data_IF_348974061675
#
_entry.id   IF_348974061675
#
_cell.length_a   1.000
_cell.length_b   1.000
_cell.length_c   1.000
_cell.angle_alpha   90.00
_cell.angle_beta   90.00
_cell.angle_gamma   90.00
#
_symmetry.space_group_name_H-M   'P 1'
#
loop_
_entity.id
_entity.type
_entity.pdbx_description
1 polymer ?
#
# COMPACT_ATOMS: atom_id res chain seq x y z
N UNK A 1 -18.86 -17.18 8.75
CA UNK A 1 -17.90 -17.03 7.63
C UNK A 1 -16.55 -17.48 8.98
N UNK A 2 -15.59 -18.24 8.89
CA UNK A 2 -14.51 -18.40 9.49
C UNK A 2 -13.37 -17.74 8.77
N UNK A 3 -12.62 -17.24 9.13
CA UNK A 3 -11.29 -16.73 8.63
C UNK A 3 -10.40 -17.50 8.99
N UNK A 4 -9.19 -17.75 8.17
CA UNK A 4 -8.17 -18.36 8.02
C UNK A 4 -7.12 -17.24 8.44
N UNK A 5 -6.46 -17.41 9.71
CA UNK A 5 -5.39 -16.64 10.24
C UNK A 5 -3.96 -17.21 9.42
N UNK A 6 -3.48 -16.38 8.41
CA UNK A 6 -2.06 -16.59 7.79
C UNK A 6 -0.82 -15.89 8.07
N UNK A 7 -0.21 -16.49 8.75
CA UNK A 7 0.59 -15.64 10.17
C UNK A 7 1.83 -15.80 9.10
N UNK A 8 2.79 -14.73 8.53
CA UNK A 8 4.36 -14.87 8.30
C UNK A 8 5.16 -15.33 9.16
N UNK A 9 5.41 -17.02 8.74
CA UNK A 9 6.13 -17.32 9.85
C UNK A 9 7.37 -17.27 9.65
N UNK A 10 8.56 -16.22 8.44
CA UNK A 10 9.32 -16.34 8.41
C UNK A 10 9.97 -14.46 8.14
N UNK A 11 11.05 -14.22 8.93
CA UNK A 11 11.30 -12.92 8.69
C UNK A 11 11.77 -12.17 7.69
N UNK A 12 10.47 -12.00 6.80
CA UNK A 12 10.94 -11.58 5.19
C UNK A 12 10.51 -10.27 5.42
N UNK A 13 11.49 -9.08 5.28
CA UNK A 13 10.62 -8.13 5.12
C UNK A 13 9.99 -7.34 3.97
N UNK A 14 10.06 -8.09 2.88
CA UNK A 14 9.10 -7.95 1.96
C UNK A 14 7.77 -8.22 2.10
N UNK A 15 7.47 -9.39 3.37
CA UNK A 15 5.90 -9.70 3.40
C UNK A 15 5.36 -8.27 3.90
N UNK A 16 5.68 -7.05 4.74
CA UNK A 16 5.07 -6.12 5.14
C UNK A 16 5.52 -5.16 4.63
N UNK A 17 6.03 -5.01 3.47
CA UNK A 17 6.51 -4.00 3.17
C UNK A 17 5.75 -2.81 2.45
N UNK A 18 4.46 -3.35 2.32
CA UNK A 18 2.85 -2.39 1.14
C UNK A 18 2.39 -1.85 2.40
N UNK A 19 2.33 -2.77 3.44
CA UNK A 19 1.67 -2.31 4.70
C UNK A 19 2.75 -1.02 5.10
N UNK A 20 3.58 -1.46 5.41
CA UNK A 20 4.92 -0.03 6.03
C UNK A 20 4.96 0.92 5.15
N UNK A 21 4.97 0.94 3.63
CA UNK A 21 4.72 2.37 2.88
C UNK A 21 3.09 2.64 2.78
N UNK A 22 1.99 2.19 3.14
CA UNK A 22 0.92 2.69 3.32
C UNK A 22 1.10 3.64 4.60
N UNK A 23 1.63 2.94 5.44
CA UNK A 23 1.21 3.59 6.93
C UNK A 23 2.18 4.63 6.63
N UNK A 24 3.28 4.64 6.07
CA UNK A 24 4.27 5.58 5.74
C UNK A 24 3.79 6.82 5.47
N UNK A 25 3.11 6.59 4.30
CA UNK A 25 2.54 7.69 3.75
C UNK A 25 0.95 8.47 4.72
N UNK A 26 0.44 7.57 5.18
CA UNK A 26 -0.83 8.19 6.12
C UNK A 26 -0.33 8.76 6.91
N UNK A 27 1.04 9.06 7.97
CA UNK A 27 1.95 9.11 8.54
C UNK A 27 2.21 10.87 8.37
N UNK A 28 2.82 10.30 7.13
CA UNK A 28 3.18 11.53 6.61
C UNK A 28 2.61 12.88 6.24
N UNK A 29 1.65 11.98 5.36
CA UNK A 29 0.37 13.01 4.78
C UNK A 29 -0.67 13.89 6.06
N UNK A 30 -1.02 13.27 7.15
CA UNK A 30 -1.89 13.86 8.16
C UNK A 30 -1.00 14.34 9.13
N UNK A 31 0.09 14.59 9.20
CA UNK A 31 0.57 15.01 10.20
C UNK A 31 0.86 14.35 11.36
N UNK A 32 0.58 12.47 11.68
CA UNK A 32 -0.30 12.13 12.78
C UNK A 32 0.99 12.05 13.62
N UNK A 33 2.17 11.95 13.30
CA UNK A 33 3.55 12.06 14.46
C UNK A 33 3.61 13.31 15.01
N UNK A 34 3.35 14.49 14.59
CA UNK A 34 3.22 15.79 15.39
C UNK A 34 2.01 16.25 15.96
N UNK A 35 1.13 15.45 15.91
CA UNK A 35 -0.34 15.62 17.04
C UNK A 35 -0.09 15.07 18.73
N UNK A 36 0.38 15.72 19.37
CA UNK A 36 -0.39 15.39 21.14
C UNK A 36 -1.15 15.63 21.42
N UNK A 37 -2.03 14.70 21.15
CA UNK A 37 -3.57 14.03 21.45
C UNK A 37 -3.50 12.98 22.26
N UNK A 38 -4.85 13.05 23.27
CA UNK A 38 -5.06 11.72 23.31
C UNK A 38 -5.39 10.55 23.18
N UNK A 39 -5.17 9.18 23.48
CA UNK A 39 -5.91 7.98 22.71
C UNK A 39 -7.00 7.75 21.64
N UNK A 40 -7.93 8.51 22.42
CA UNK A 40 -9.38 8.65 22.26
C UNK A 40 -9.44 9.25 20.81
N UNK A 41 -8.69 10.44 21.01
CA UNK A 41 -9.22 11.15 19.78
C UNK A 41 -8.08 11.08 18.80
N UNK A 42 -6.62 10.39 19.12
CA UNK A 42 -5.80 10.20 17.99
C UNK A 42 -6.51 8.95 17.25
N UNK A 43 -7.31 8.04 17.76
CA UNK A 43 -7.87 6.65 16.94
C UNK A 43 -8.66 7.44 16.03
N UNK A 44 -9.32 8.81 16.51
CA UNK A 44 -10.56 9.24 15.62
C UNK A 44 -10.06 9.75 14.33
N UNK A 45 -8.78 10.95 14.92
CA UNK A 45 -7.74 11.43 13.72
C UNK A 45 -7.27 9.96 12.75
N UNK A 46 -7.01 8.76 13.39
CA UNK A 46 -6.22 7.50 12.25
C UNK A 46 -7.44 7.17 11.11
N UNK A 47 -8.64 7.16 12.22
CA UNK A 47 -10.20 6.86 11.18
C UNK A 47 -10.08 7.50 9.85
N UNK A 48 -10.35 8.58 10.50
CA UNK A 48 -10.09 9.99 9.00
C UNK A 48 -9.25 9.82 8.41
N UNK A 49 -8.18 9.78 8.61
CA UNK A 49 -7.52 10.15 7.79
C UNK A 49 -7.05 8.55 6.51
N UNK A 50 -7.72 7.31 7.34
CA UNK A 50 -7.69 5.71 6.81
C UNK A 50 -9.09 6.28 5.59
N UNK A 51 -9.72 6.95 6.39
CA UNK A 51 -11.33 7.21 5.16
C UNK A 51 -11.22 8.21 4.52
N UNK A 52 -10.23 9.21 4.68
CA UNK A 52 -10.03 10.35 3.37
C UNK A 52 -9.10 9.52 2.32
N UNK A 53 -7.89 8.71 3.04
CA UNK A 53 -6.75 7.53 1.79
C UNK A 53 -7.80 6.55 0.87
N UNK A 54 -8.92 5.93 1.50
CA UNK A 54 -9.87 5.23 0.72
C UNK A 54 -11.03 5.90 -0.03
N UNK A 55 -10.92 6.89 0.33
CA UNK A 55 -12.38 7.58 -0.76
C UNK A 55 -12.27 8.83 -1.06
N UNK A 56 -11.05 9.61 -0.63
CA UNK A 56 -11.10 11.18 -1.36
C UNK A 56 -10.04 10.88 -2.04
N UNK A 57 -8.52 10.18 -1.78
CA UNK A 57 -7.83 10.14 -2.81
C UNK A 57 -7.31 9.19 -3.69
N UNK A 58 -6.99 10.12 -4.72
CA UNK A 58 -7.29 9.59 -6.14
C UNK A 58 -5.79 9.17 -6.77
N UNK A 59 -5.67 7.86 -6.57
CA UNK A 59 -4.08 7.39 -7.04
C UNK A 59 -3.94 7.34 -8.63
N UNK A 60 -2.32 7.84 -8.77
CA UNK A 60 -1.61 7.43 -10.19
C UNK A 60 -1.41 6.04 -10.67
N UNK A 61 -1.45 5.23 -9.89
CA UNK A 61 -1.35 3.60 -9.82
C UNK A 61 -2.95 3.23 -10.02
N UNK A 62 -3.88 3.90 -9.95
CA UNK A 62 -4.75 3.49 -9.85
C UNK A 62 -5.94 4.21 -11.15
N UNK A 63 -4.98 4.95 -11.54
CA UNK A 63 -5.59 5.56 -12.97
C UNK A 63 -6.58 7.00 -12.17
N UNK A 64 -6.37 7.35 -11.72
CA UNK A 64 -6.80 8.75 -10.81
C UNK A 64 -7.86 8.14 -10.15
N UNK A 65 -8.23 6.95 -9.96
CA UNK A 65 -9.20 6.45 -8.53
C UNK A 65 -8.38 6.32 -7.41
N UNK A 66 -9.94 6.36 -6.51
CA UNK A 66 -9.23 6.08 -5.51
C UNK A 66 -9.24 5.19 -5.22
N UNK A 67 -8.68 4.06 -4.01
CA UNK A 67 -8.59 2.88 -3.42
C UNK A 67 -10.37 2.17 -3.50
N UNK A 68 -11.13 3.02 -2.90
CA UNK A 68 -12.62 2.39 -2.49
C UNK A 68 -13.29 1.81 -3.94
N UNK A 69 -13.06 2.83 -4.64
CA UNK A 69 -13.90 2.62 -6.47
C UNK A 69 -12.73 1.44 -7.09
N UNK A 70 -11.34 1.32 -6.79
CA UNK A 70 -10.60 0.26 -7.65
C UNK A 70 -11.38 -0.79 -6.67
N UNK A 71 -11.40 -1.17 -5.55
CA UNK A 71 -11.79 -2.17 -4.81
C UNK A 71 -13.17 -2.67 -5.32
N UNK A 72 -14.16 -1.85 -5.56
CA UNK A 72 -15.38 -2.29 -6.41
C UNK A 72 -15.31 -2.85 -7.55
N UNK A 73 -14.00 -2.65 -8.46
CA UNK A 73 -14.24 -3.21 -9.98
C UNK A 73 -13.78 -4.74 -9.85
N UNK A 74 -14.87 -5.16 -10.73
CA UNK A 74 -14.51 -7.02 -10.66
C UNK A 74 -13.41 -7.40 -11.72
N UNK A 75 -12.93 -6.79 -12.45
CA UNK A 75 -11.56 -6.61 -13.62
C UNK A 75 -10.74 -5.22 -12.86
N UNK A 76 -9.98 -5.76 -12.55
CA UNK A 76 -8.55 -4.73 -11.75
C UNK A 76 -7.12 -4.77 -12.83
N UNK A 77 -6.96 -3.68 -13.85
CA UNK A 77 -5.84 -3.62 -14.41
C UNK A 77 -4.78 -2.96 -14.09
N UNK A 78 -3.95 -3.42 -13.56
CA UNK A 78 -2.63 -3.07 -12.61
C UNK A 78 -1.28 -2.38 -13.57
N UNK A 79 -1.68 -0.98 -12.86
CA UNK A 79 -0.68 -0.03 -13.89
C UNK A 79 1.12 -0.65 -13.49
N UNK A 80 1.59 -1.23 -14.76
CA UNK A 80 2.69 -1.61 -14.48
C UNK A 80 4.05 -0.63 -15.15
N UNK A 81 5.04 -0.59 -14.42
CA UNK A 81 6.30 -0.07 -14.52
C UNK A 81 7.58 -0.83 -14.54
N UNK A 82 7.51 -1.51 -16.16
CA UNK A 82 8.43 -2.09 -16.52
C UNK A 82 9.60 -0.98 -17.06
N UNK A 83 10.55 -1.23 -16.79
CA UNK A 83 11.52 -0.17 -17.43
C UNK A 83 11.96 -1.08 -18.54
N UNK A 84 11.79 -0.67 -20.29
CA UNK A 84 12.69 -1.56 -21.20
C UNK A 84 14.19 -1.39 -20.43
N UNK A 85 14.80 -2.56 -20.32
CA UNK A 85 16.24 -2.85 -19.90
C UNK A 85 16.29 -3.21 -17.98
N UNK A 86 15.66 -4.13 -17.88
CA UNK A 86 16.41 -4.68 -16.89
C UNK A 86 17.24 -6.08 -17.93
N UNK A 87 18.75 -6.08 -17.43
CA UNK A 87 19.55 -6.58 -18.26
C UNK A 87 19.56 -7.82 -18.90
N UNK A 88 19.50 -7.85 -20.29
CA UNK A 88 19.51 -8.92 -21.08
C UNK A 88 20.86 -10.10 -20.68
N UNK A 89 20.30 -10.47 -19.12
CA UNK A 89 21.73 -11.78 -19.20
C UNK A 89 21.52 -12.82 -20.06
N UNK A 90 21.92 -12.92 -20.92
CA UNK A 90 21.84 -14.07 -21.60
C UNK A 90 23.49 -15.09 -20.24
N UNK A 91 22.53 -16.03 -20.55
CA UNK A 91 24.07 -17.57 -20.01
C UNK A 91 24.35 -17.40 -21.30
N UNK A 92 25.95 -16.90 -21.05
CA UNK A 92 26.88 -17.61 -22.20
C UNK A 92 27.40 -18.77 -22.01
N UNK A 93 26.89 -20.07 -22.54
CA UNK A 93 27.59 -21.14 -21.81
C UNK A 93 28.82 -21.04 -22.31
N UNK A 94 29.52 -21.29 -21.84
CA UNK A 94 31.57 -21.02 -21.38
C UNK A 94 31.49 -23.17 -21.37
N UNK A 95 31.99 -23.82 -22.32
CA UNK A 95 32.82 -24.97 -22.53
C UNK A 95 32.30 -25.96 -22.07
#
# INVERSE_FOLDING_TARGET
KKITTSMTKSYVPYANAIAERVNGILKQEFLLEDYQVDIKTMKLLVKDAVRIYNTKRPHWSCYMKTPDQMHKQKNVEIRTYKSKDSCRASPTTIS
#
